data_IF_679848877299
#
_entry.id   IF_679848877299
#
_cell.length_a   1.000
_cell.length_b   1.000
_cell.length_c   1.000
_cell.angle_alpha   90.00
_cell.angle_beta   90.00
_cell.angle_gamma   90.00
#
_symmetry.space_group_name_H-M   'P 1'
#
loop_
_entity.id
_entity.type
_entity.pdbx_description
1 polymer ?
#
# COMPACT_ATOMS: atom_id res chain seq x y z
N UNK A 1 9.47 7.02 17.58
CA UNK A 1 9.67 6.17 16.12
C UNK A 1 8.24 5.99 15.92
N UNK A 2 7.65 6.37 15.47
CA UNK A 2 6.20 5.87 15.07
C UNK A 2 6.44 4.80 13.67
N UNK A 3 6.05 3.80 13.75
CA UNK A 3 6.16 2.72 13.12
C UNK A 3 4.54 3.22 12.09
N UNK A 4 5.43 4.19 11.26
CA UNK A 4 4.33 4.50 10.05
C UNK A 4 3.57 3.81 9.01
N UNK A 5 3.82 2.55 9.20
CA UNK A 5 2.88 1.11 8.37
C UNK A 5 2.14 0.63 9.29
N UNK A 6 2.03 1.22 10.52
CA UNK A 6 0.94 0.60 11.69
C UNK A 6 0.17 2.13 12.01
N UNK A 7 0.58 2.86 11.32
CA UNK A 7 -0.29 4.14 12.14
C UNK A 7 -1.75 4.52 11.02
N UNK A 8 -2.74 4.42 11.35
CA UNK A 8 -3.78 4.75 10.47
C UNK A 8 -4.15 6.24 9.96
N UNK A 9 -3.04 7.35 10.49
CA UNK A 9 -3.17 8.75 9.94
C UNK A 9 -1.76 8.68 9.22
N UNK A 10 -0.89 7.98 9.16
CA UNK A 10 0.19 7.82 8.89
C UNK A 10 -0.29 7.09 7.19
N UNK A 11 -1.06 6.24 7.36
CA UNK A 11 -1.74 5.54 6.11
C UNK A 11 -1.78 6.49 4.53
N UNK A 12 -2.32 8.34 5.01
CA UNK A 12 -2.75 8.98 3.99
C UNK A 12 -1.07 9.93 3.54
N UNK A 13 -0.59 10.26 4.36
CA UNK A 13 0.70 11.03 4.25
C UNK A 13 1.33 11.28 2.89
N UNK A 14 1.80 12.31 2.40
CA UNK A 14 2.60 11.82 1.22
C UNK A 14 4.28 11.26 1.44
N UNK A 15 4.60 11.31 3.08
CA UNK A 15 6.03 11.31 3.19
C UNK A 15 5.90 9.77 3.23
N UNK A 16 4.98 9.09 3.29
CA UNK A 16 4.82 7.45 3.59
C UNK A 16 4.29 7.01 2.34
N UNK A 17 4.16 7.55 1.08
CA UNK A 17 4.17 6.80 -0.68
C UNK A 17 4.92 5.98 -0.88
N UNK A 18 6.27 6.21 -0.74
CA UNK A 18 7.23 5.30 -0.97
C UNK A 18 7.33 3.67 -0.49
N UNK A 19 7.00 3.87 0.32
CA UNK A 19 6.69 2.34 1.85
C UNK A 19 5.43 1.97 1.22
N UNK A 20 4.71 2.55 0.85
CA UNK A 20 3.06 2.26 0.51
C UNK A 20 3.37 1.07 -0.89
N UNK A 21 4.20 2.28 -1.78
CA UNK A 21 4.55 1.70 -2.98
C UNK A 21 5.80 0.54 -3.32
N UNK A 22 6.57 0.36 -2.33
CA UNK A 22 7.33 -0.92 -2.06
C UNK A 22 6.64 -1.58 -1.60
N UNK A 23 5.70 -1.85 -0.61
CA UNK A 23 4.84 -2.99 -0.43
C UNK A 23 4.46 -3.49 -1.09
N UNK A 24 3.47 -2.84 -1.87
CA UNK A 24 2.82 -3.28 -2.95
C UNK A 24 3.11 -4.30 -3.79
N UNK A 25 5.00 -3.49 -4.59
CA UNK A 25 5.48 -3.93 -5.33
C UNK A 25 6.26 -5.94 -4.81
N UNK A 26 6.45 -5.65 -3.28
CA UNK A 26 7.00 -7.07 -3.08
C UNK A 26 5.73 -7.93 -2.67
N UNK A 27 4.49 -7.22 -2.44
CA UNK A 27 3.43 -8.40 -1.91
C UNK A 27 2.96 -8.73 -3.59
N UNK A 28 3.01 -8.03 -4.39
CA UNK A 28 2.62 -8.42 -6.04
C UNK A 28 3.95 -9.80 -6.33
N UNK A 29 5.16 -9.58 -6.22
CA UNK A 29 6.40 -11.14 -5.97
C UNK A 29 6.19 -11.74 -5.09
N UNK A 30 5.65 -11.29 -4.75
CA UNK A 30 5.04 -12.88 -3.48
C UNK A 30 4.03 -13.60 -3.53
N UNK A 31 3.18 -12.99 -4.20
CA UNK A 31 1.76 -13.57 -4.93
C UNK A 31 2.38 -14.42 -6.25
N UNK A 32 3.43 -13.99 -7.23
CA UNK A 32 3.91 -14.44 -8.27
C UNK A 32 4.68 -15.91 -8.13
N UNK A 33 5.30 -15.45 -6.50
CA UNK A 33 6.29 -16.97 -5.87
C UNK A 33 5.16 -18.04 -5.37
N UNK A 34 4.02 -17.67 -5.29
CA UNK A 34 3.17 -18.22 -4.02
C UNK A 34 2.40 -19.65 -5.36
N UNK A 35 3.25 -20.51 -4.58
CA UNK A 35 2.24 -22.11 -5.05
C UNK A 35 1.02 -22.23 -5.49
N UNK A 36 0.80 -23.08 -6.14
CA UNK A 36 -0.76 -23.10 -6.55
C UNK A 36 -1.44 -23.44 -5.34
N UNK A 37 -1.24 -24.78 -4.55
CA UNK A 37 -2.08 -25.00 -3.29
C UNK A 37 -2.21 -23.69 -2.41
N UNK A 38 -1.59 -23.19 -2.08
CA UNK A 38 -1.56 -21.99 -0.88
C UNK A 38 -2.65 -20.94 -1.15
N UNK A 39 -3.90 -21.31 -1.48
CA UNK A 39 -5.27 -20.42 -1.77
C UNK A 39 -5.58 -19.57 -0.87
N UNK A 40 -5.79 -19.52 0.65
CA UNK A 40 -6.19 -18.88 1.40
C UNK A 40 -5.03 -17.56 1.69
N UNK A 41 -3.52 -17.93 1.94
CA UNK A 41 -2.54 -17.08 1.50
C UNK A 41 -2.59 -15.83 0.67
N UNK A 42 -2.77 -16.52 -0.58
CA UNK A 42 -2.81 -16.04 -1.98
C UNK A 42 -4.01 -14.96 -1.57
N UNK A 43 -5.59 -14.80 -1.06
CA UNK A 43 -6.40 -14.04 -0.77
C UNK A 43 -6.25 -13.32 0.38
N UNK A 44 -5.32 -13.68 1.00
CA UNK A 44 -5.08 -12.31 1.95
C UNK A 44 -3.75 -11.53 1.37
N UNK A 45 -2.61 -12.45 0.81
CA UNK A 45 -1.83 -11.48 0.23
C UNK A 45 -2.39 -10.77 -0.93
N UNK A 46 -3.81 -11.12 -1.84
CA UNK A 46 -4.48 -9.70 -2.61
C UNK A 46 -5.28 -9.04 -2.00
N UNK A 47 -5.63 -9.44 -1.21
CA UNK A 47 -6.53 -8.22 0.02
C UNK A 47 -5.30 -7.01 0.27
N UNK A 48 -3.97 -7.38 1.01
CA UNK A 48 -2.95 -6.79 1.21
C UNK A 48 -2.47 -5.88 0.08
N UNK A 49 -2.31 -6.50 -1.16
CA UNK A 49 -1.84 -6.05 -2.42
C UNK A 49 -2.74 -4.54 -2.55
N UNK A 50 -4.21 -4.36 -2.78
CA UNK A 50 -5.29 -4.19 -3.15
C UNK A 50 -5.43 -2.77 -2.05
N UNK A 51 -5.15 -3.48 -0.69
CA UNK A 51 -5.37 -1.60 0.25
C UNK A 51 -4.05 -1.43 -0.20
N UNK A 52 -2.71 -1.59 -0.08
CA UNK A 52 -1.67 -0.64 -0.76
C UNK A 52 -1.75 -0.04 -1.80
N UNK A 53 -2.13 -0.44 -2.60
CA UNK A 53 -2.51 0.05 -3.96
C UNK A 53 -3.20 1.18 -3.88
N UNK A 54 -4.50 1.10 -3.39
CA UNK A 54 -5.56 1.93 -2.55
C UNK A 54 -4.93 3.17 -1.80
N UNK A 55 -4.11 2.74 -0.97
CA UNK A 55 -3.79 3.86 -0.01
C UNK A 55 -2.52 4.77 -0.66
N UNK A 56 -1.88 4.26 -2.23
CA UNK A 56 -0.66 4.92 -2.96
C UNK A 56 -1.65 5.61 -3.29
N UNK A 57 -3.19 5.68 -4.62
CA UNK A 57 -4.02 6.45 -4.89
C UNK A 57 -4.23 7.38 -3.85
N UNK A 58 -5.08 6.98 -3.06
CA UNK A 58 -5.27 8.19 -2.04
C UNK A 58 -4.22 8.96 -1.66
N UNK A 59 -3.15 8.59 -0.93
CA UNK A 59 -2.11 9.61 -1.15
C UNK A 59 -1.68 10.96 -2.49
N UNK A 60 -1.14 10.02 -3.61
CA UNK A 60 -1.23 10.52 -4.89
C UNK A 60 -2.91 11.81 -4.92
N UNK A 61 -3.97 11.40 -4.73
CA UNK A 61 -5.17 12.29 -4.74
C UNK A 61 -4.68 13.49 -3.82
N UNK A 62 -4.31 13.12 -2.74
CA UNK A 62 -4.28 14.06 -1.41
C UNK A 62 -3.25 15.10 -1.62
N UNK A 63 -2.08 14.51 -2.77
CA UNK A 63 -1.28 15.58 -2.58
C UNK A 63 -1.17 16.44 -4.06
N UNK A 64 -2.61 16.12 -5.04
CA UNK A 64 -3.05 16.51 -6.09
C UNK A 64 -3.92 17.96 -5.26
N UNK A 65 -4.46 17.91 -4.34
CA UNK A 65 -5.62 18.38 -3.49
C UNK A 65 -4.61 20.00 -2.93
N UNK A 66 -3.68 19.48 -2.22
CA UNK A 66 -2.71 20.45 -1.39
C UNK A 66 -2.35 21.17 -2.24
N UNK A 67 -1.47 20.77 -3.31
CA UNK A 67 -1.22 21.60 -4.60
C UNK A 67 -2.35 22.88 -5.07
N UNK A 68 -3.82 22.37 -5.19
CA UNK A 68 -3.98 23.44 -5.67
C UNK A 68 -4.81 23.98 -5.20
N UNK A 69 -4.38 24.23 -3.70
CA UNK A 69 -5.27 24.81 -2.71
C UNK A 69 -3.87 25.84 -2.12
N UNK A 70 -3.04 26.38 -2.93
CA UNK A 70 -1.76 26.60 -2.21
C UNK A 70 -1.40 27.80 -3.33
#
# INVERSE_FOLDING_TARGET
MCDSARCPQATHQPCHRPVWAEHAERTEIFLGQLGTTRKTERTQLRADYDRALRVVAEIDAASTTDEESA
#
